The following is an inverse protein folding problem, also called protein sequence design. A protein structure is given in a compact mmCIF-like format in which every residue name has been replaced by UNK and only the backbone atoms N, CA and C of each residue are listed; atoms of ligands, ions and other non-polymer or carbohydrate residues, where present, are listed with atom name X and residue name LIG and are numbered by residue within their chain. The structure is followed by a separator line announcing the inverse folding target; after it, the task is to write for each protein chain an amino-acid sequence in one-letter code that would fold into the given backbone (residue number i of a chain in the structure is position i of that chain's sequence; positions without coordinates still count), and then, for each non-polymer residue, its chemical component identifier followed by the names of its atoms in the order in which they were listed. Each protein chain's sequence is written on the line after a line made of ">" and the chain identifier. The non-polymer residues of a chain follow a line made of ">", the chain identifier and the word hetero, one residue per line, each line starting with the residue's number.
data_IF_848113659060
#
_entry.id   IF_848113659060
#
_cell.length_a   1.000
_cell.length_b   1.000
_cell.length_c   1.000
_cell.angle_alpha   90.00
_cell.angle_beta   90.00
_cell.angle_gamma   90.00
#
_symmetry.space_group_name_H-M   'P 1'
#
loop_
_entity.id
_entity.type
_entity.pdbx_description
1 polymer ?
#
# COMPACT_ATOMS: atom_id res chain seq x y z
N UNK A 1 17.50 17.36 17.36
CA UNK A 1 17.46 15.90 18.11
C UNK A 1 16.20 15.05 17.45
N UNK A 2 17.40 14.05 17.23
CA UNK A 2 16.49 13.09 17.21
C UNK A 2 16.07 12.14 18.39
N UNK A 3 15.03 12.61 18.38
CA UNK A 3 14.68 11.22 19.78
C UNK A 3 14.68 9.98 19.73
N UNK A 4 14.82 8.70 20.74
CA UNK A 4 14.55 7.28 20.23
C UNK A 4 12.80 6.93 19.88
N UNK A 5 12.51 7.81 20.27
CA UNK A 5 10.63 7.61 20.42
C UNK A 5 9.98 7.35 19.56
N UNK A 6 9.09 6.32 19.10
CA UNK A 6 8.19 6.41 18.26
C UNK A 6 7.10 7.72 18.38
N UNK A 7 7.25 8.41 17.09
CA UNK A 7 6.84 9.65 16.70
C UNK A 7 4.85 9.49 16.37
N UNK A 8 4.41 8.42 15.61
CA UNK A 8 3.55 8.15 15.52
C UNK A 8 3.66 6.62 14.59
N UNK A 9 1.84 6.48 15.16
CA UNK A 9 1.54 4.78 14.52
C UNK A 9 -0.02 5.31 13.28
N UNK A 10 0.59 4.81 12.15
CA UNK A 10 -0.58 5.26 11.28
C UNK A 10 -1.24 3.81 11.05
N UNK A 11 -2.43 3.71 11.01
CA UNK A 11 -3.41 2.21 10.78
C UNK A 11 -4.44 2.44 9.74
N UNK A 12 -5.34 1.54 9.29
CA UNK A 12 -6.59 1.33 8.11
C UNK A 12 -5.85 0.38 7.28
N UNK A 13 -4.30 -0.22 6.70
CA UNK A 13 -4.12 -1.40 6.28
C UNK A 13 -3.99 -2.81 7.12
N UNK A 14 -4.33 -3.65 6.30
CA UNK A 14 -3.91 -5.15 6.65
C UNK A 14 -2.53 -5.62 6.69
N UNK A 15 -1.84 -6.26 7.34
CA UNK A 15 -0.34 -6.93 7.36
C UNK A 15 -0.10 -7.71 8.78
N UNK A 16 -0.21 -8.49 8.52
CA UNK A 16 -0.26 -9.88 9.53
C UNK A 16 0.94 -11.03 9.06
N UNK A 17 1.19 -10.89 7.93
CA UNK A 17 1.47 -12.54 7.22
C UNK A 17 2.75 -11.83 6.40
N UNK A 18 2.64 -10.74 5.40
CA UNK A 18 3.39 -10.65 3.98
C UNK A 18 4.39 -9.83 4.14
N UNK A 19 4.99 -9.47 3.04
CA UNK A 19 5.64 -8.44 2.78
C UNK A 19 5.09 -7.84 2.00
N UNK A 20 4.32 -6.37 2.55
CA UNK A 20 3.55 -5.73 1.53
C UNK A 20 4.35 -4.48 0.66
N UNK A 21 5.29 -4.04 1.28
CA UNK A 21 6.37 -3.03 1.16
C UNK A 21 5.87 -1.77 1.55
N UNK A 22 6.78 -0.96 1.53
CA UNK A 22 7.09 0.45 1.94
C UNK A 22 7.76 1.84 1.59
N UNK A 23 7.03 2.90 1.20
CA UNK A 23 8.06 3.59 0.78
C UNK A 23 7.67 5.08 1.21
N UNK A 24 8.21 6.28 0.95
CA UNK A 24 8.13 7.36 1.53
C UNK A 24 8.77 8.41 0.34
N UNK A 25 7.92 9.61 0.42
CA UNK A 25 7.77 10.86 -0.15
C UNK A 25 8.99 11.88 1.06
N UNK A 26 9.83 12.29 0.82
CA UNK A 26 10.10 13.41 2.48
C UNK A 26 9.87 12.95 3.42
N UNK A 27 9.52 13.83 4.15
CA UNK A 27 8.92 13.84 5.50
C UNK A 27 7.32 13.93 5.53
N UNK A 28 7.00 14.32 4.37
CA UNK A 28 5.20 14.38 4.66
C UNK A 28 4.73 13.15 3.58
N UNK A 29 5.16 11.78 3.42
CA UNK A 29 4.74 11.11 2.66
C UNK A 29 5.05 9.43 2.89
N UNK A 30 3.86 8.60 3.15
CA UNK A 30 4.48 7.07 3.06
C UNK A 30 3.34 6.31 2.37
N UNK A 31 3.56 5.21 1.55
CA UNK A 31 2.67 4.39 0.92
C UNK A 31 3.26 3.29 1.42
N UNK A 32 2.36 2.50 1.72
CA UNK A 32 2.42 1.01 1.72
C UNK A 32 1.60 -0.08 0.70
N UNK A 33 1.83 -1.61 0.74
CA UNK A 33 0.67 -2.34 0.27
C UNK A 33 -0.28 -2.64 1.54
N UNK A 34 -1.09 -3.83 1.37
CA UNK A 34 -2.10 -4.28 2.32
C UNK A 34 -2.12 -5.57 1.50
N UNK A 35 -2.56 -6.43 2.80
CA UNK A 35 -3.23 -7.90 2.43
C UNK A 35 -4.44 -7.81 1.87
N UNK A 36 -5.48 -7.17 1.66
CA UNK A 36 -6.75 -6.59 0.99
C UNK A 36 -6.41 -6.17 -0.25
N UNK A 37 -5.26 -6.66 -1.43
CA UNK A 37 -5.55 -6.22 -2.97
C UNK A 37 -4.89 -4.49 -2.95
N UNK A 38 -4.83 -3.81 -1.63
CA UNK A 38 -4.98 -2.31 -2.07
C UNK A 38 -3.75 -1.48 -1.26
N UNK A 39 -3.49 -0.78 -2.23
CA UNK A 39 -2.43 0.37 -1.50
C UNK A 39 -2.61 1.48 -0.81
N UNK A 40 -2.07 2.04 -0.03
CA UNK A 40 -2.44 3.09 1.53
C UNK A 40 -1.15 3.84 1.00
N UNK A 41 -1.63 5.16 0.76
CA UNK A 41 -0.95 6.09 1.32
C UNK A 41 -1.54 7.11 2.44
N UNK A 42 -0.32 7.72 3.01
CA UNK A 42 -0.42 8.38 4.73
C UNK A 42 0.07 9.61 4.11
N UNK A 43 -0.54 10.94 5.15
CA UNK A 43 0.33 11.96 5.11
C UNK A 43 0.55 12.21 6.73
N UNK A 44 1.54 12.63 6.83
CA UNK A 44 2.20 12.62 8.17
C UNK A 44 1.43 13.23 9.07
N UNK A 45 0.98 14.05 9.28
CA UNK A 45 -0.58 14.53 9.52
C UNK A 45 -1.31 13.69 10.25
N UNK A 46 -1.82 12.41 9.39
CA UNK A 46 -3.18 12.08 9.54
C UNK A 46 -2.82 10.47 9.86
N UNK A 47 -3.51 10.24 10.90
CA UNK A 47 -3.20 9.25 11.80
C UNK A 47 -3.80 7.32 10.45
N UNK A 48 -4.87 8.02 9.88
CA UNK A 48 -5.61 7.38 9.15
C UNK A 48 -5.16 7.42 7.53
N UNK A 49 -5.35 6.77 6.62
CA UNK A 49 -5.02 6.71 5.28
C UNK A 49 -5.88 8.12 4.27
N UNK A 50 -4.90 8.64 3.88
CA UNK A 50 -5.55 10.07 2.91
C UNK A 50 -6.11 9.11 1.33
N UNK A 51 -5.18 8.22 0.76
CA UNK A 51 -5.60 8.14 -0.55
C UNK A 51 -5.03 6.41 -0.56
N UNK A 52 -6.21 5.87 -1.19
CA UNK A 52 -6.23 3.95 -1.50
C UNK A 52 -6.38 3.67 -2.83
N UNK A 53 -5.96 2.58 -3.10
CA UNK A 53 -6.04 2.33 -4.52
C UNK A 53 -6.43 1.12 -4.39
N UNK A 54 -7.20 0.30 -4.65
CA UNK A 54 -7.64 -0.97 -4.70
C UNK A 54 -7.35 -1.83 -6.30
N UNK A 55 -6.19 -2.47 -5.98
CA UNK A 55 -6.18 -3.71 -7.19
C UNK A 55 -7.58 -4.17 -7.93
N UNK A 56 -7.87 -4.35 -9.14
CA UNK A 56 -9.17 -4.93 -9.90
C UNK A 56 -8.84 -6.78 -9.28
N UNK A 57 -9.63 -7.21 -8.77
CA UNK A 57 -9.24 -9.19 -9.74
C UNK A 57 -10.22 -9.81 -10.66
N UNK A 58 -9.17 -8.91 -11.63
CA UNK A 58 -9.70 -9.51 -12.70
C UNK A 58 -8.92 -10.99 -13.03
N UNK A 59 -9.49 -12.38 -13.48
CA UNK A 59 -8.86 -13.23 -13.87
C UNK A 59 -8.20 -12.73 -14.92
N UNK A 60 -6.76 -13.18 -15.54
CA UNK A 60 -5.85 -12.71 -16.38
C UNK A 60 -5.97 -13.57 -17.71
N UNK A 61 -6.59 -14.52 -17.66
CA UNK A 61 -7.40 -15.54 -18.74
C UNK A 61 -8.45 -15.55 -18.99
N UNK A 62 -9.82 -14.90 -17.95
CA UNK A 62 -11.14 -15.43 -19.04
C UNK A 62 -11.89 -13.68 -18.96
N UNK A 63 -10.86 -12.86 -18.45
CA UNK A 63 -11.53 -12.00 -17.85
C UNK A 63 -12.24 -11.32 -17.47
N UNK A 64 -13.01 -12.32 -16.89
CA UNK A 64 -13.87 -12.51 -15.08
C UNK A 64 -13.67 -11.96 -13.96
N UNK A 65 -14.50 -11.04 -13.17
CA UNK A 65 -13.98 -10.71 -12.15
C UNK A 65 -14.35 -11.46 -11.32
N UNK A 66 -13.41 -11.58 -10.19
CA UNK A 66 -13.07 -12.85 -9.57
C UNK A 66 -13.63 -11.90 -7.98
N UNK A 67 -13.87 -12.44 -7.08
CA UNK A 67 -14.48 -11.86 -5.36
C UNK A 67 -13.15 -10.68 -5.09
N UNK A 68 -13.44 -9.49 -4.78
CA UNK A 68 -12.78 -8.77 -4.24
C UNK A 68 -11.84 -9.15 -3.20
N UNK A 69 -12.56 -10.23 -2.04
CA UNK A 69 -12.07 -10.85 -1.13
C UNK A 69 -11.20 -12.16 -1.32
N UNK A 70 -10.20 -12.30 -2.18
CA UNK A 70 -9.25 -13.35 -2.45
C UNK A 70 -8.34 -13.25 -1.29
N UNK A 71 -8.07 -14.21 -0.08
CA UNK A 71 -7.04 -13.97 1.00
C UNK A 71 -5.64 -14.00 0.25
N UNK A 72 -5.63 -14.82 -1.02
CA UNK A 72 -4.10 -14.66 -1.33
C UNK A 72 -3.57 -13.41 -1.73
N UNK A 73 -4.14 -12.49 -2.48
CA UNK A 73 -4.25 -11.29 -3.34
C UNK A 73 -3.45 -10.44 -2.00
N UNK A 74 -2.58 -9.59 -2.36
CA UNK A 74 -1.76 -8.78 -1.65
C UNK A 74 -1.09 -7.56 -2.03
N UNK A 75 -0.64 -6.34 -1.97
CA UNK A 75 0.24 -5.48 -2.80
C UNK A 75 1.88 -5.91 -2.06
N UNK A 76 2.46 -6.24 -3.11
CA UNK A 76 3.63 -7.11 -2.72
C UNK A 76 4.89 -5.72 -2.87
N UNK A 77 4.61 -5.07 -3.59
CA UNK A 77 6.10 -4.10 -3.37
C UNK A 77 5.22 -2.48 -3.76
N UNK A 78 5.45 -1.45 -3.30
CA UNK A 78 5.53 0.10 -3.88
C UNK A 78 6.80 0.86 -4.01
N UNK A 79 7.22 1.76 -4.55
CA UNK A 79 8.07 2.69 -4.98
C UNK A 79 7.56 4.02 -5.39
N UNK A 80 7.71 5.18 -4.45
CA UNK A 80 7.30 6.21 -4.58
C UNK A 80 7.86 7.14 -5.92
N UNK A 81 7.74 7.42 -6.72
CA UNK A 81 8.81 8.47 -7.38
C UNK A 81 9.60 9.87 -7.09
N UNK A 82 10.41 9.87 -7.18
CA UNK A 82 11.55 10.94 -6.12
C UNK A 82 10.46 12.74 -6.60
N UNK A 83 10.26 13.23 -6.05
CA UNK A 83 9.44 14.81 -5.76
C UNK A 83 8.58 14.94 -7.17
N UNK A 84 7.37 13.85 -6.92
CA UNK A 84 6.02 13.59 -8.17
C UNK A 84 5.26 13.20 -6.95
N UNK A 85 3.83 13.53 -7.81
CA UNK A 85 2.75 12.58 -6.70
C UNK A 85 2.44 11.61 -7.63
N UNK A 86 3.25 10.43 -7.81
CA UNK A 86 3.56 9.22 -8.78
C UNK A 86 4.53 8.22 -7.85
N UNK A 87 2.95 6.94 -7.61
CA UNK A 87 3.74 6.11 -6.55
C UNK A 87 3.73 4.95 -7.49
N UNK A 88 4.52 4.07 -8.31
CA UNK A 88 4.16 2.03 -8.88
C UNK A 88 3.95 1.88 -7.53
N UNK A 89 2.79 0.63 -8.02
CA UNK A 89 2.80 -0.17 -6.68
C UNK A 89 2.70 -1.52 -7.68
N UNK A 90 3.00 -2.93 -7.39
CA UNK A 90 2.72 -4.24 -7.78
C UNK A 90 2.09 -5.35 -6.56
N UNK A 91 1.42 -5.99 -7.04
CA UNK A 91 0.88 -6.92 -6.52
C UNK A 91 1.11 -7.95 -6.61
N UNK A 92 0.26 -9.61 -5.85
CA UNK A 92 0.99 -10.97 -5.60
C UNK A 92 0.88 -11.19 -6.84
N UNK A 93 0.44 -10.91 -7.64
CA UNK A 93 0.05 -11.48 -9.71
C UNK A 93 1.40 -10.65 -10.37
N UNK A 94 2.48 -10.16 -9.79
CA UNK A 94 2.79 -8.89 -10.71
C UNK A 94 2.23 -8.13 -11.32
N UNK A 95 0.57 -7.42 -10.89
CA UNK A 95 -0.07 -6.81 -11.94
C UNK A 95 0.23 -5.47 -11.59
#
# INVERSE_FOLDING_TARGET
>A
MRTQECVRTFSGHTNEKNFVGLTTMGEDWIACGSENNTMYAYYRNLSHPAVTHQFGNCNSVTGAEQPEDDPSLFVSAVCWKNKTNTVLSANSQAE
#
